data_IF_355567825986
#
_entry.id   IF_355567825986
#
_cell.length_a   1.000
_cell.length_b   1.000
_cell.length_c   1.000
_cell.angle_alpha   90.00
_cell.angle_beta   90.00
_cell.angle_gamma   90.00
#
_symmetry.space_group_name_H-M   'P 1'
#
loop_
_entity.id
_entity.type
_entity.pdbx_description
1 polymer ?
#
# COMPACT_ATOMS: atom_id res chain seq x y z
N UNK A 1 47.51 -24.44 4.76
CA UNK A 1 47.07 -23.07 5.44
C UNK A 1 47.07 -21.57 4.83
N UNK A 2 48.30 -21.41 4.10
CA UNK A 2 47.91 -19.78 3.48
C UNK A 2 47.49 -20.21 1.80
N UNK A 3 47.33 -21.12 1.36
CA UNK A 3 46.64 -21.26 0.24
C UNK A 3 44.66 -21.03 0.67
N UNK A 4 44.57 -21.54 1.52
CA UNK A 4 42.98 -21.49 2.25
C UNK A 4 42.70 -20.07 2.35
N UNK A 5 43.52 -19.61 2.84
CA UNK A 5 43.68 -18.09 4.03
C UNK A 5 43.43 -17.26 2.34
N UNK A 6 44.34 -17.23 1.35
CA UNK A 6 43.83 -16.28 0.05
C UNK A 6 43.25 -16.84 -0.72
N UNK A 7 42.50 -17.79 -1.29
CA UNK A 7 41.31 -18.46 -1.36
C UNK A 7 40.15 -17.68 -0.90
N UNK A 8 40.09 -17.70 0.47
CA UNK A 8 38.66 -17.30 0.88
C UNK A 8 39.14 -15.99 1.22
N UNK A 9 40.04 -15.32 1.33
CA UNK A 9 39.57 -13.39 0.93
C UNK A 9 39.32 -13.02 -0.25
N UNK A 10 40.24 -13.45 -1.05
CA UNK A 10 39.70 -13.47 -2.77
C UNK A 10 38.41 -13.83 -2.98
N UNK A 11 37.65 -14.78 -2.32
CA UNK A 11 36.15 -15.42 -2.54
C UNK A 11 35.33 -14.21 -1.90
N UNK A 12 35.88 -13.79 -0.65
CA UNK A 12 35.45 -12.56 0.31
C UNK A 12 35.10 -11.22 -1.08
N UNK A 13 36.34 -10.59 -1.48
CA UNK A 13 36.79 -9.91 -2.48
C UNK A 13 35.48 -9.65 -3.74
N UNK A 14 35.14 -10.95 -4.18
CA UNK A 14 34.33 -11.24 -5.36
C UNK A 14 32.49 -11.49 -4.80
N UNK A 15 32.46 -11.91 -3.81
CA UNK A 15 31.15 -11.46 -2.95
C UNK A 15 31.03 -10.57 -2.44
N UNK A 16 31.55 -9.39 -1.98
CA UNK A 16 31.23 -7.81 -1.91
C UNK A 16 31.10 -7.36 -3.01
N UNK A 17 31.71 -7.37 -4.22
CA UNK A 17 31.59 -6.92 -5.92
C UNK A 17 30.63 -7.36 -6.35
N UNK A 18 29.91 -8.59 -5.75
CA UNK A 18 28.97 -9.18 -6.72
C UNK A 18 27.56 -8.77 -5.61
N UNK A 19 27.58 -8.94 -4.14
CA UNK A 19 26.55 -8.56 -3.35
C UNK A 19 26.17 -7.26 -3.64
N UNK A 20 27.55 -6.29 -3.72
CA UNK A 20 26.86 -4.92 -3.50
C UNK A 20 26.49 -4.50 -4.99
N UNK A 21 26.76 -4.94 -5.87
CA UNK A 21 26.57 -4.81 -7.40
C UNK A 21 25.43 -5.02 -8.16
N UNK A 22 24.88 -6.13 -7.14
CA UNK A 22 23.49 -6.69 -7.57
C UNK A 22 22.62 -5.60 -6.20
N UNK A 23 23.26 -5.20 -5.31
CA UNK A 23 22.07 -4.30 -4.78
C UNK A 23 22.19 -2.80 -4.90
N UNK A 24 23.38 -2.58 -5.75
CA UNK A 24 23.14 -0.97 -6.52
C UNK A 24 22.03 -1.03 -7.55
N UNK A 25 22.06 -2.63 -8.15
CA UNK A 25 20.95 -2.44 -9.77
C UNK A 25 20.00 -2.38 -9.22
N UNK A 26 19.49 -3.21 -7.92
CA UNK A 26 17.89 -3.21 -7.58
C UNK A 26 17.68 -1.94 -6.75
N UNK A 27 18.76 -1.04 -6.79
CA UNK A 27 17.98 0.21 -6.43
C UNK A 27 17.98 0.98 -7.21
N UNK A 28 18.94 1.05 -8.39
CA UNK A 28 18.63 1.93 -9.71
C UNK A 28 17.48 1.54 -10.77
N UNK A 29 17.23 -0.11 -10.29
CA UNK A 29 16.27 -0.30 -11.37
C UNK A 29 14.74 -0.18 -11.54
N UNK A 30 14.11 0.85 -9.83
CA UNK A 30 12.55 1.52 -10.11
C UNK A 30 12.85 2.85 -10.51
N UNK A 31 14.32 3.53 -10.68
CA UNK A 31 13.96 4.63 -11.10
C UNK A 31 13.96 5.23 -12.95
N UNK A 32 13.90 3.51 -12.97
CA UNK A 32 13.70 3.75 -15.43
C UNK A 32 12.01 4.04 -15.10
N UNK A 33 11.45 4.06 -14.14
CA UNK A 33 9.51 4.38 -14.08
C UNK A 33 8.65 3.39 -15.07
N UNK A 34 9.73 2.17 -15.68
CA UNK A 34 8.86 1.60 -16.30
C UNK A 34 7.64 0.32 -15.68
N UNK A 35 6.85 -0.23 -16.33
CA UNK A 35 5.68 -1.01 -15.02
C UNK A 35 5.98 -2.20 -15.31
N UNK A 36 6.96 -2.55 -15.66
CA UNK A 36 7.31 -4.10 -15.67
C UNK A 36 7.41 -4.77 -14.45
N UNK A 37 6.73 -6.04 -14.27
CA UNK A 37 6.51 -6.68 -13.10
C UNK A 37 8.27 -6.87 -12.89
N UNK A 38 9.25 -7.34 -12.92
CA UNK A 38 10.29 -7.71 -12.84
C UNK A 38 11.68 -6.23 -12.42
N UNK A 39 10.87 -5.00 -13.02
CA UNK A 39 11.59 -4.03 -12.45
C UNK A 39 10.81 -3.03 -11.23
N UNK A 40 9.78 -3.15 -11.01
CA UNK A 40 8.93 -3.21 -9.78
C UNK A 40 9.17 -4.21 -8.96
N UNK A 41 9.47 -5.27 -8.78
CA UNK A 41 9.31 -6.01 -7.64
C UNK A 41 10.74 -5.27 -6.70
N UNK A 42 11.45 -4.30 -7.13
CA UNK A 42 12.51 -4.06 -6.81
C UNK A 42 12.28 -2.75 -5.40
N UNK A 43 11.19 -2.37 -5.82
CA UNK A 43 10.24 -1.26 -5.04
C UNK A 43 10.34 -1.88 -3.62
N UNK A 44 9.57 -3.34 -3.90
CA UNK A 44 9.39 -3.78 -2.44
C UNK A 44 10.93 -3.78 -1.38
N UNK A 45 11.75 -4.76 -1.78
CA UNK A 45 12.84 -5.04 -0.52
C UNK A 45 13.59 -3.76 -0.35
N UNK A 46 13.38 -2.31 0.09
CA UNK A 46 14.07 -1.52 0.62
C UNK A 46 15.15 -1.68 1.73
N UNK A 47 14.14 -1.88 2.50
CA UNK A 47 14.83 -2.41 4.16
C UNK A 47 16.07 -3.39 3.73
N UNK A 48 15.81 -4.67 3.14
CA UNK A 48 16.72 -5.67 2.97
C UNK A 48 17.78 -4.89 1.66
N UNK A 49 17.95 -4.01 1.07
CA UNK A 49 18.94 -3.20 0.18
C UNK A 49 19.43 -2.60 1.66
N UNK A 50 18.86 -1.80 2.15
CA UNK A 50 19.52 -0.96 2.75
C UNK A 50 20.74 -1.92 3.76
N UNK A 51 20.08 -2.95 4.45
CA UNK A 51 20.88 -3.79 5.26
C UNK A 51 22.03 -4.67 4.40
N UNK A 52 21.78 -5.11 2.73
CA UNK A 52 22.67 -5.47 1.91
C UNK A 52 23.60 -4.86 1.70
N UNK A 53 23.16 -2.92 1.33
CA UNK A 53 24.46 -2.56 1.21
C UNK A 53 25.05 -1.90 2.57
N UNK A 54 24.70 -1.67 3.69
CA UNK A 54 25.28 -1.37 4.75
C UNK A 54 26.45 -2.94 5.51
N UNK A 55 25.74 -3.89 5.20
CA UNK A 55 26.53 -5.45 5.34
C UNK A 55 27.74 -5.19 4.31
N UNK A 56 27.41 -5.10 2.79
CA UNK A 56 28.42 -5.06 2.15
C UNK A 56 29.77 -3.97 2.10
N UNK A 57 29.45 -3.00 2.77
CA UNK A 57 29.96 -1.65 2.86
C UNK A 57 30.74 -1.86 3.78
N UNK A 58 30.20 -2.41 4.81
CA UNK A 58 31.30 -2.50 6.59
C UNK A 58 32.33 -4.22 5.51
N UNK A 59 31.94 -5.14 5.68
CA UNK A 59 32.41 -5.86 4.57
C UNK A 59 33.73 -5.62 3.95
N UNK A 60 33.87 -4.41 2.90
CA UNK A 60 34.20 -3.77 2.28
C UNK A 60 35.56 -3.11 2.47
N UNK A 61 35.44 -2.77 3.96
CA UNK A 61 35.89 -1.51 4.83
C UNK A 61 36.80 -2.52 5.26
N UNK A 62 36.08 -3.36 5.90
CA UNK A 62 37.16 -4.76 6.64
C UNK A 62 38.17 -5.07 6.02
N UNK A 63 37.77 -5.42 4.26
CA UNK A 63 38.96 -6.05 3.68
C UNK A 63 39.18 -4.57 3.00
N UNK A 64 39.91 -3.77 3.43
CA UNK A 64 40.83 -2.52 3.55
C UNK A 64 40.70 -1.65 2.04
N UNK A 65 39.44 -1.51 1.63
CA UNK A 65 38.56 -0.68 0.45
C UNK A 65 39.34 0.72 0.74
N UNK A 66 39.12 0.83 1.59
CA UNK A 66 39.19 2.92 2.38
C UNK A 66 40.61 3.02 1.76
N UNK A 67 41.76 1.78 1.94
CA UNK A 67 43.22 2.33 1.30
C UNK A 67 43.86 1.45 0.12
N UNK A 68 42.85 0.68 -0.76
CA UNK A 68 43.21 -0.15 -2.00
C UNK A 68 42.77 0.59 -2.82
N UNK A 69 42.94 1.78 -3.00
CA UNK A 69 43.07 2.74 -4.28
C UNK A 69 41.40 2.98 -4.88
N UNK A 70 41.38 3.39 -6.23
CA UNK A 70 40.42 4.48 -6.54
C UNK A 70 39.07 3.74 -6.61
N UNK A 71 39.21 2.53 -7.16
CA UNK A 71 37.81 1.70 -7.50
C UNK A 71 37.37 0.96 -6.52
N UNK A 72 37.94 0.52 -5.49
CA UNK A 72 37.42 -0.09 -4.22
C UNK A 72 36.47 1.38 -2.92
N UNK A 73 37.42 2.48 -3.58
CA UNK A 73 37.03 3.83 -3.15
C UNK A 73 35.58 4.07 -3.28
N UNK A 74 35.58 4.35 -4.62
CA UNK A 74 34.18 4.67 -5.94
C UNK A 74 33.37 3.86 -5.34
N UNK A 75 33.15 2.23 -5.10
CA UNK A 75 32.31 1.45 -5.24
C UNK A 75 31.62 1.39 -3.63
N UNK A 76 32.63 2.20 -2.76
CA UNK A 76 32.24 2.26 -1.46
C UNK A 76 31.30 3.43 -1.31
N UNK A 77 31.86 4.47 -1.93
CA UNK A 77 31.25 5.78 -1.95
C UNK A 77 30.07 5.47 -2.87
N UNK A 78 29.65 5.09 -4.01
CA UNK A 78 28.39 4.33 -4.50
C UNK A 78 27.49 3.40 -3.78
N UNK A 79 28.03 2.18 -2.75
CA UNK A 79 27.48 1.76 -1.95
C UNK A 79 26.50 2.87 -1.00
N UNK A 80 27.59 3.64 -0.37
CA UNK A 80 27.00 4.61 0.60
C UNK A 80 26.02 6.23 0.15
N UNK A 81 25.84 6.43 -1.23
CA UNK A 81 24.84 7.06 -1.83
C UNK A 81 23.82 6.65 -2.30
N UNK A 82 23.72 4.98 -2.49
CA UNK A 82 22.57 4.40 -2.78
C UNK A 82 21.65 3.98 -1.25
N UNK A 83 22.73 3.91 -0.09
CA UNK A 83 22.25 3.72 1.27
C UNK A 83 21.29 4.63 1.72
N UNK A 84 22.00 6.06 1.52
CA UNK A 84 20.96 7.38 2.21
C UNK A 84 19.90 7.24 1.21
N UNK A 85 20.11 7.40 -0.47
CA UNK A 85 19.10 7.22 -1.00
C UNK A 85 17.60 5.97 -0.73
N UNK A 86 18.05 4.93 -0.41
CA UNK A 86 17.20 3.79 0.26
C UNK A 86 16.46 4.41 1.61
N UNK A 87 17.16 5.02 2.35
CA UNK A 87 17.08 5.71 3.71
C UNK A 87 15.99 6.70 3.51
N UNK A 88 15.99 7.61 2.49
CA UNK A 88 15.34 8.83 2.49
C UNK A 88 14.37 8.26 1.97
N UNK A 89 13.80 7.07 1.14
CA UNK A 89 12.42 6.80 0.53
C UNK A 89 11.82 5.89 1.59
N UNK A 90 12.43 5.28 2.80
CA UNK A 90 11.88 4.54 4.10
C UNK A 90 11.74 5.78 5.53
N UNK A 91 12.48 6.66 5.48
CA UNK A 91 12.39 7.69 6.58
C UNK A 91 11.23 8.24 7.06
N UNK A 92 10.11 8.59 5.75
CA UNK A 92 8.71 9.33 6.19
C UNK A 92 7.94 7.49 6.57
N UNK A 93 7.87 7.11 6.38
CA UNK A 93 7.18 5.45 7.55
C UNK A 93 7.98 5.20 9.10
N UNK A 94 8.87 6.21 9.42
CA UNK A 94 9.75 6.18 10.65
C UNK A 94 8.82 6.89 11.51
N UNK A 95 9.29 6.86 12.70
CA UNK A 95 8.71 8.15 14.16
C UNK A 95 9.88 9.64 14.06
N UNK A 96 10.24 9.23 13.30
CA UNK A 96 11.89 10.30 13.20
C UNK A 96 10.90 11.69 12.44
N UNK A 97 10.25 11.12 11.27
CA UNK A 97 9.50 12.95 10.67
C UNK A 97 8.04 12.87 11.45
N UNK A 98 7.77 14.41 10.98
CA UNK A 98 6.43 14.95 11.60
C UNK A 98 5.08 13.86 10.95
N UNK A 99 4.14 13.55 11.25
CA UNK A 99 3.00 12.99 10.85
C UNK A 99 2.52 13.93 9.83
N UNK A 100 1.95 13.53 8.99
CA UNK A 100 0.98 13.79 7.66
C UNK A 100 -0.36 14.17 8.20
N UNK A 101 -0.68 13.30 9.03
CA UNK A 101 -1.81 13.48 9.43
C UNK A 101 -1.69 13.61 10.98
N UNK A 102 -2.45 14.76 11.70
CA UNK A 102 -2.09 15.13 13.10
C UNK A 102 -2.69 13.95 13.65
N UNK A 103 -2.29 13.93 15.23
CA UNK A 103 -3.00 12.73 16.43
C UNK A 103 -4.24 13.77 16.24
N UNK A 104 -5.73 13.04 16.87
CA UNK A 104 -6.42 14.13 17.05
C UNK A 104 -6.60 14.38 18.67
N UNK A 105 -6.40 15.43 18.89
CA UNK A 105 -6.48 16.16 20.40
C UNK A 105 -7.48 16.22 21.12
N UNK A 106 -8.79 16.01 20.10
CA UNK A 106 -10.34 15.60 21.25
C UNK A 106 -10.24 14.35 21.96
N UNK A 107 -10.61 14.44 23.55
CA UNK A 107 -10.90 13.06 24.09
C UNK A 107 -12.37 12.54 23.07
N UNK A 108 -12.00 11.66 22.54
CA UNK A 108 -13.10 10.60 22.09
C UNK A 108 -14.51 11.16 22.21
N UNK A 109 -14.65 12.11 21.56
CA UNK A 109 -15.84 12.39 20.53
C UNK A 109 -16.71 11.33 20.25
N UNK A 110 -17.11 10.43 20.08
CA UNK A 110 -17.89 9.14 19.52
C UNK A 110 -18.29 9.42 18.39
N UNK A 111 -19.69 10.28 18.37
CA UNK A 111 -20.01 10.94 17.58
C UNK A 111 -19.60 11.78 16.33
N UNK A 112 -17.96 11.46 16.42
CA UNK A 112 -17.27 12.18 15.19
C UNK A 112 -16.15 11.40 15.08
N UNK A 113 -16.23 10.27 15.33
CA UNK A 113 -15.34 9.48 15.32
C UNK A 113 -15.50 8.50 14.03
N UNK A 114 -14.94 7.59 13.75
CA UNK A 114 -15.15 6.27 12.21
C UNK A 114 -14.30 5.38 12.67
N UNK A 115 -14.24 4.46 12.81
CA UNK A 115 -13.40 3.31 12.92
C UNK A 115 -13.55 2.41 11.64
N UNK A 116 -12.40 2.30 11.23
CA UNK A 116 -12.76 1.15 9.99
C UNK A 116 -11.27 -0.28 10.04
N UNK A 117 -11.62 -1.31 9.64
CA UNK A 117 -10.99 -2.37 9.71
C UNK A 117 -10.97 -2.81 8.24
N UNK A 118 -9.67 -3.06 7.38
CA UNK A 118 -9.59 -3.43 5.79
C UNK A 118 -8.82 -4.90 6.41
N UNK A 119 -8.89 -6.04 5.40
CA UNK A 119 -8.50 -7.25 5.71
C UNK A 119 -8.31 -7.92 3.92
N UNK A 120 -7.14 -8.23 3.33
CA UNK A 120 -7.43 -9.57 2.67
C UNK A 120 -7.23 -10.94 3.44
N UNK A 121 -8.06 -11.35 3.03
CA UNK A 121 -8.56 -12.86 3.84
C UNK A 121 -7.73 -13.84 3.48
N UNK A 122 -6.79 -13.84 1.84
CA UNK A 122 -6.47 -15.01 0.96
C UNK A 122 -7.25 -15.79 0.61
N UNK A 123 -8.14 -15.62 -0.98
CA UNK A 123 -9.25 -16.56 -0.72
C UNK A 123 -9.36 -17.88 -0.61
N UNK A 124 -8.11 -18.51 -0.48
CA UNK A 124 -8.21 -19.89 -0.40
C UNK A 124 -7.82 -19.93 1.06
N UNK A 125 -7.72 -18.97 2.08
CA UNK A 125 -7.47 -19.34 3.37
C UNK A 125 -8.91 -19.76 3.82
N UNK A 126 -8.97 -20.89 4.79
CA UNK A 126 -10.25 -21.09 6.04
C UNK A 126 -10.28 -21.30 6.99
N UNK A 127 -9.65 -20.33 7.57
CA UNK A 127 -9.55 -19.39 9.01
C UNK A 127 -10.70 -18.64 9.34
N UNK A 128 -12.11 -18.28 8.84
CA UNK A 128 -13.11 -18.13 8.62
C UNK A 128 -13.36 -17.71 10.58
N UNK A 129 -13.17 -18.39 11.39
CA UNK A 129 -13.47 -17.99 12.65
C UNK A 129 -12.38 -17.21 13.48
N UNK A 130 -11.40 -17.12 13.41
CA UNK A 130 -10.10 -16.05 13.64
C UNK A 130 -10.14 -15.48 12.71
N UNK A 131 -10.05 -14.88 11.21
CA UNK A 131 -10.62 -13.66 10.87
C UNK A 131 -11.75 -12.99 11.28
N UNK A 132 -12.78 -13.65 11.78
CA UNK A 132 -14.03 -13.17 12.71
C UNK A 132 -14.09 -12.57 13.79
N UNK A 133 -13.44 -14.04 14.53
CA UNK A 133 -12.98 -13.59 16.19
C UNK A 133 -12.14 -12.30 16.24
N UNK A 134 -10.98 -11.51 15.48
CA UNK A 134 -10.32 -10.70 15.28
C UNK A 134 -10.98 -9.50 15.22
N UNK A 135 -11.77 -9.61 13.99
CA UNK A 135 -12.72 -8.27 13.74
C UNK A 135 -13.30 -7.82 14.62
N UNK A 136 -13.97 -9.17 15.18
CA UNK A 136 -15.00 -8.52 16.49
C UNK A 136 -14.26 -7.73 17.64
N UNK A 137 -13.21 -7.96 18.01
CA UNK A 137 -12.39 -8.06 19.03
C UNK A 137 -11.76 -6.82 18.99
N UNK A 138 -11.36 -6.03 17.32
CA UNK A 138 -11.32 -4.77 17.11
C UNK A 138 -12.34 -3.72 16.76
N UNK A 139 -13.44 -3.80 17.11
CA UNK A 139 -14.84 -3.56 16.75
C UNK A 139 -14.70 -2.28 16.16
N UNK A 140 -14.78 -2.37 14.97
CA UNK A 140 -14.84 -1.27 14.06
C UNK A 140 -15.83 -0.38 13.50
N UNK A 141 -16.46 0.66 13.39
CA UNK A 141 -17.75 0.97 12.97
C UNK A 141 -17.85 0.34 10.93
N UNK A 142 -16.61 0.06 10.53
CA UNK A 142 -16.52 -0.56 8.94
C UNK A 142 -15.68 -0.80 8.84
N UNK A 143 -16.02 -2.56 7.74
CA UNK A 143 -15.03 -3.34 7.28
C UNK A 143 -14.77 -4.09 6.05
N UNK A 144 -13.79 -3.81 5.11
CA UNK A 144 -13.73 -4.46 4.40
C UNK A 144 -12.81 -5.72 4.64
N UNK A 145 -13.76 -7.11 3.80
CA UNK A 145 -12.68 -7.74 3.30
C UNK A 145 -12.72 -7.78 1.82
N UNK A 146 -11.52 -8.51 1.41
CA UNK A 146 -10.82 -8.65 0.07
C UNK A 146 -10.44 -9.65 -0.29
N UNK A 147 -10.38 -10.54 -1.16
CA UNK A 147 -10.43 -11.75 -1.87
C UNK A 147 -11.32 -12.60 -1.19
N UNK A 148 -12.76 -12.25 -1.31
CA UNK A 148 -13.50 -13.39 -0.73
C UNK A 148 -14.22 -13.72 -1.50
N UNK A 149 -14.83 -14.90 -1.60
CA UNK A 149 -15.96 -15.71 -2.61
C UNK A 149 -16.97 -15.65 -1.64
N UNK A 150 -17.97 -16.57 -1.91
CA UNK A 150 -19.08 -16.86 -1.21
C UNK A 150 -19.25 -18.06 -0.32
N UNK A 151 -17.93 -18.75 -0.24
CA UNK A 151 -17.28 -19.38 1.39
C UNK A 151 -16.95 -18.50 2.30
N UNK A 152 -16.64 -17.28 1.76
CA UNK A 152 -15.76 -16.24 2.85
C UNK A 152 -17.06 -15.48 3.53
N UNK A 153 -18.47 -15.07 2.56
CA UNK A 153 -19.40 -14.48 2.71
C UNK A 153 -20.23 -15.22 3.78
N UNK A 154 -20.01 -16.58 3.35
CA UNK A 154 -20.87 -17.30 4.80
C UNK A 154 -19.84 -17.22 5.95
N UNK A 155 -18.35 -17.01 6.15
CA UNK A 155 -18.35 -17.30 7.45
C UNK A 155 -18.19 -15.84 8.25
N UNK A 156 -18.37 -14.94 7.52
CA UNK A 156 -18.33 -13.39 7.60
C UNK A 156 -19.69 -12.76 8.02
N UNK A 157 -21.01 -13.34 7.84
CA UNK A 157 -22.12 -13.15 7.52
C UNK A 157 -22.44 -12.90 9.10
N UNK A 158 -22.22 -13.62 10.09
CA UNK A 158 -22.25 -13.14 11.72
C UNK A 158 -22.31 -11.73 11.82
N UNK A 159 -21.27 -11.12 10.70
CA UNK A 159 -21.23 -9.93 11.05
C UNK A 159 -22.54 -8.52 11.19
N UNK A 160 -23.32 -9.35 9.89
CA UNK A 160 -24.40 -8.33 9.71
C UNK A 160 -25.36 -8.59 11.00
N UNK A 161 -25.04 -8.54 11.65
CA UNK A 161 -26.19 -8.41 13.12
C UNK A 161 -25.54 -7.65 14.01
N UNK A 162 -24.02 -6.85 13.73
CA UNK A 162 -24.13 -5.37 14.48
C UNK A 162 -23.62 -4.54 13.15
N UNK A 163 -23.14 -5.23 11.71
CA UNK A 163 -22.60 -3.95 11.04
C UNK A 163 -24.10 -4.41 9.89
N UNK A 164 -25.32 -4.10 10.20
CA UNK A 164 -26.51 -4.31 8.74
C UNK A 164 -26.44 -3.41 7.55
N UNK A 165 -25.59 -2.44 7.67
CA UNK A 165 -25.32 -1.89 6.03
C UNK A 165 -24.44 -2.67 5.57
N UNK A 166 -24.81 -2.93 4.45
CA UNK A 166 -24.13 -3.91 3.12
C UNK A 166 -23.59 -3.66 2.12
N UNK A 167 -22.73 -4.08 1.39
CA UNK A 167 -22.07 -3.98 -0.05
C UNK A 167 -21.58 -4.52 -0.37
N UNK A 168 -22.14 -6.09 -0.57
CA UNK A 168 -21.36 -7.50 -0.89
C UNK A 168 -21.23 -7.57 -2.91
N UNK A 169 -19.71 -8.40 -2.99
CA UNK A 169 -19.39 -8.74 -3.98
C UNK A 169 -18.66 -10.05 -4.15
N UNK A 170 -18.96 -10.57 -3.70
CA UNK A 170 -18.15 -12.52 -3.35
C UNK A 170 -17.90 -12.63 -5.13
N UNK A 171 -16.99 -12.99 -5.10
CA UNK A 171 -16.41 -13.60 -6.72
C UNK A 171 -15.40 -14.67 -6.37
N UNK A 172 -15.47 -15.60 -7.04
CA UNK A 172 -14.49 -16.59 -7.10
C UNK A 172 -13.42 -16.83 -7.86
N UNK A 173 -12.68 -15.43 -8.31
CA UNK A 173 -11.28 -14.98 -8.69
C UNK A 173 -10.60 -14.46 -8.37
N UNK A 174 -10.64 -14.33 -6.94
CA UNK A 174 -9.28 -13.42 -5.84
C UNK A 174 -9.87 -11.72 -5.86
N UNK A 175 -10.96 -11.50 -6.06
CA UNK A 175 -11.04 -10.11 -6.46
C UNK A 175 -12.34 -9.56 -5.86
N UNK A 176 -13.11 -10.75 -5.11
CA UNK A 176 -14.29 -10.55 -4.58
C UNK A 176 -14.24 -9.24 -3.32
N UNK A 177 -15.06 -9.00 -2.81
CA UNK A 177 -15.03 -8.17 -2.13
C UNK A 177 -16.36 -8.16 -0.84
N UNK A 178 -16.40 -8.35 0.49
CA UNK A 178 -17.48 -7.75 1.32
C UNK A 178 -17.03 -6.53 2.26
N UNK A 179 -18.55 -5.73 2.16
CA UNK A 179 -18.51 -4.28 3.23
C UNK A 179 -19.24 -4.77 4.18
N UNK A 180 -18.66 -4.77 5.16
CA UNK A 180 -20.10 -4.03 6.02
C UNK A 180 -19.77 -3.06 6.94
N UNK A 181 -21.18 -2.34 7.30
CA UNK A 181 -21.31 -1.21 7.93
C UNK A 181 -22.13 -0.88 9.45
N UNK A 182 -21.48 -0.59 10.23
CA UNK A 182 -22.52 -0.46 11.74
C UNK A 182 -23.70 0.71 11.31
N UNK A 183 -22.85 1.99 10.88
CA UNK A 183 -23.52 3.01 10.25
C UNK A 183 -23.89 3.10 9.15
N UNK A 184 -25.20 4.64 8.80
CA UNK A 184 -26.11 4.15 7.84
C UNK A 184 -25.28 4.20 6.74
N UNK A 185 -25.18 4.19 4.99
CA UNK A 185 -24.75 4.21 3.80
C UNK A 185 -25.63 5.01 2.67
N UNK A 186 -25.19 5.96 2.11
CA UNK A 186 -25.69 6.64 0.99
C UNK A 186 -25.23 6.23 -0.45
N UNK A 187 -26.23 5.76 -1.51
CA UNK A 187 -25.53 5.45 -2.72
C UNK A 187 -24.40 4.21 -2.81
N UNK A 188 -24.08 3.16 -1.95
CA UNK A 188 -23.28 2.03 -1.79
C UNK A 188 -23.46 1.72 -2.99
N UNK A 189 -22.30 1.66 -4.01
CA UNK A 189 -22.11 1.21 -5.06
C UNK A 189 -20.83 0.33 -5.86
N UNK A 190 -20.92 -1.46 -6.08
CA UNK A 190 -19.45 -1.57 -6.40
C UNK A 190 -19.32 -1.31 -8.19
N UNK A 191 -18.41 -0.78 -8.50
CA UNK A 191 -17.90 -0.06 -10.02
C UNK A 191 -16.55 -1.07 -10.17
N UNK A 192 -16.59 -1.47 -11.56
CA UNK A 192 -15.53 -2.24 -12.30
C UNK A 192 -14.90 -0.70 -12.99
N UNK A 193 -13.94 0.15 -12.42
CA UNK A 193 -13.38 1.23 -13.29
C UNK A 193 -12.73 1.08 -14.48
N UNK A 194 -11.74 -0.48 -14.40
CA UNK A 194 -10.85 -0.40 -15.61
C UNK A 194 -11.16 -1.99 -16.15
N UNK A 195 -10.92 -2.72 -15.55
CA UNK A 195 -11.30 -4.18 -15.64
C UNK A 195 -12.61 -4.54 -15.07
N UNK A 196 -13.29 -5.39 -15.80
CA UNK A 196 -14.77 -6.17 -15.56
C UNK A 196 -15.01 -6.92 -14.59
N UNK A 197 -14.42 -7.92 -14.51
CA UNK A 197 -13.54 -8.27 -12.91
C UNK A 197 -13.18 -7.86 -12.04
N UNK A 198 -12.72 -6.80 -11.64
CA UNK A 198 -12.53 -6.26 -10.25
C UNK A 198 -13.06 -5.16 -10.08
N UNK A 199 -14.04 -5.69 -8.72
CA UNK A 199 -14.43 -4.95 -8.30
C UNK A 199 -14.10 -4.02 -7.26
N UNK A 200 -14.64 -2.50 -7.17
CA UNK A 200 -14.39 -1.31 -6.64
C UNK A 200 -15.69 -0.73 -5.52
N UNK A 201 -15.15 -0.85 -4.45
CA UNK A 201 -16.27 -0.07 -3.38
C UNK A 201 -16.51 1.44 -3.29
N UNK A 202 -17.71 2.34 -4.20
CA UNK A 202 -18.14 3.31 -3.93
C UNK A 202 -19.43 3.76 -3.22
N UNK A 203 -18.92 4.62 -1.64
CA UNK A 203 -20.15 4.31 -0.82
C UNK A 203 -19.89 6.09 -0.15
N UNK A 204 -21.29 6.47 0.50
CA UNK A 204 -20.84 7.34 1.93
C UNK A 204 -21.29 6.99 3.36
N UNK A 205 -20.61 7.18 4.07
CA UNK A 205 -20.95 6.49 5.44
C UNK A 205 -21.34 8.14 6.57
N UNK A 206 -22.80 7.70 6.88
CA UNK A 206 -22.99 8.76 8.21
C UNK A 206 -22.40 8.49 9.53
N UNK A 207 -21.93 9.56 9.65
CA UNK A 207 -20.91 9.46 11.28
C UNK A 207 -22.13 9.74 11.87
N UNK A 208 -21.92 9.25 13.42
CA UNK A 208 -22.81 8.77 14.34
C UNK A 208 -23.42 10.43 14.96
N UNK A 209 -22.90 11.62 14.13
CA UNK A 209 -23.28 12.88 14.61
C UNK A 209 -24.40 13.36 13.89
N UNK A 210 -25.30 11.98 12.90
CA UNK A 210 -26.30 12.29 12.05
C UNK A 210 -26.47 13.08 10.87
N UNK A 211 -25.09 14.04 10.87
CA UNK A 211 -25.58 14.84 9.47
C UNK A 211 -23.85 15.11 8.59
N UNK A 212 -22.73 14.69 9.33
CA UNK A 212 -21.62 14.45 8.45
C UNK A 212 -21.75 13.10 7.74
N UNK A 213 -21.51 13.34 6.87
CA UNK A 213 -21.09 12.12 5.41
C UNK A 213 -19.54 11.78 5.12
N UNK A 214 -18.84 11.21 5.20
CA UNK A 214 -17.80 10.69 5.07
C UNK A 214 -17.62 9.83 3.42
N UNK A 215 -17.31 10.15 2.59
CA UNK A 215 -17.13 9.06 1.15
C UNK A 215 -16.21 8.28 1.04
N UNK A 216 -16.39 7.20 0.95
CA UNK A 216 -16.03 6.07 1.30
C UNK A 216 -15.44 5.01 -0.07
N UNK A 217 -13.81 5.15 -0.70
CA UNK A 217 -13.77 4.06 -1.87
C UNK A 217 -12.65 2.64 -1.05
N UNK A 218 -13.13 1.27 -1.56
CA UNK A 218 -12.57 0.41 -1.23
C UNK A 218 -11.88 0.27 -2.32
N UNK A 219 -10.61 -0.42 -2.55
CA UNK A 219 -9.77 -0.33 -3.81
C UNK A 219 -9.05 -1.67 -3.46
N UNK A 220 -9.03 -2.86 -4.73
CA UNK A 220 -8.01 -4.25 -4.58
C UNK A 220 -7.89 -4.47 -5.75
N UNK A 221 -6.96 -3.34 -6.73
CA UNK A 221 -6.84 -3.31 -7.89
C UNK A 221 -5.55 -4.57 -7.71
N UNK A 222 -5.45 -5.31 -9.36
CA UNK A 222 -4.80 -6.83 -9.52
C UNK A 222 -3.67 -6.35 -9.40
N UNK A 223 -2.44 -7.32 -8.75
CA UNK A 223 -0.87 -6.91 -8.55
C UNK A 223 -0.22 -6.77 -10.16
N UNK A 224 1.32 -6.30 -9.57
CA UNK A 224 1.99 -6.86 -11.30
C UNK A 224 2.51 -8.22 -11.01
N UNK A 225 2.35 -9.16 -10.74
CA UNK A 225 2.69 -10.69 -10.47
C UNK A 225 3.04 -11.00 -12.00
N UNK A 226 3.80 -12.33 -12.28
CA UNK A 226 3.47 -12.98 -13.73
C UNK A 226 2.36 -13.89 -13.86
N UNK A 227 1.54 -14.58 -13.26
CA UNK A 227 0.53 -15.20 -12.50
C UNK A 227 -0.93 -14.57 -13.20
N UNK A 228 -0.74 -12.70 -12.35
CA UNK A 228 -1.73 -11.81 -12.57
C UNK A 228 -1.71 -10.61 -13.56
N UNK A 229 -0.84 -10.33 -13.58
CA UNK A 229 -0.01 -8.97 -14.52
C UNK A 229 1.17 -8.83 -14.70
N UNK A 230 1.48 -8.59 -16.30
CA UNK A 230 2.82 -8.27 -16.42
C UNK A 230 2.93 -7.24 -16.31
N UNK A 231 2.38 -6.23 -16.17
CA UNK A 231 2.37 -5.12 -15.70
C UNK A 231 2.25 -4.33 -14.64
N UNK A 232 2.26 -3.69 -14.03
CA UNK A 232 1.39 -2.50 -13.01
C UNK A 232 0.54 -1.24 -13.97
N UNK A 233 0.58 -1.23 -14.93
CA UNK A 233 -0.29 -0.12 -15.90
C UNK A 233 -1.79 0.30 -15.10
N UNK A 234 -2.53 -1.03 -15.22
CA UNK A 234 -3.61 -1.56 -14.85
C UNK A 234 -4.03 -0.94 -13.56
N UNK A 235 -3.15 -1.52 -12.43
CA UNK A 235 -3.48 -1.33 -11.28
C UNK A 235 -3.26 0.59 -10.99
N UNK A 236 -2.03 1.01 -11.62
CA UNK A 236 -1.63 2.56 -11.59
C UNK A 236 -3.02 3.18 -11.79
N UNK A 237 -3.22 2.62 -13.39
CA UNK A 237 -4.50 3.52 -13.80
C UNK A 237 -5.42 3.64 -13.17
N UNK A 238 -6.20 2.53 -12.10
CA UNK A 238 -7.38 2.26 -11.27
C UNK A 238 -7.27 3.29 -10.31
N UNK A 239 -6.32 3.40 -9.16
CA UNK A 239 -5.64 4.44 -8.51
C UNK A 239 -5.57 5.41 -8.79
N UNK A 240 -5.41 6.19 -10.08
CA UNK A 240 -4.92 7.53 -10.39
C UNK A 240 -6.54 8.01 -10.69
N UNK A 241 -7.65 7.30 -11.66
CA UNK A 241 -8.64 7.09 -11.78
C UNK A 241 -9.14 7.73 -10.38
N UNK A 242 -9.05 6.77 -9.39
CA UNK A 242 -9.89 7.26 -8.28
C UNK A 242 -9.44 8.46 -7.30
N UNK A 243 -7.96 8.86 -7.34
CA UNK A 243 -7.10 10.12 -7.28
C UNK A 243 -7.52 11.44 -7.54
N UNK A 244 -8.33 11.85 -9.06
CA UNK A 244 -8.72 12.34 -10.00
C UNK A 244 -10.34 12.63 -9.77
N UNK A 245 -11.00 11.47 -9.40
CA UNK A 245 -12.53 11.48 -9.17
C UNK A 245 -12.45 12.25 -7.01
N UNK A 246 -11.41 12.34 -7.01
CA UNK A 246 -11.23 12.81 -5.07
C UNK A 246 -10.77 14.41 -5.90
N UNK A 247 -9.52 14.37 -6.64
CA UNK A 247 -9.45 15.78 -6.76
C UNK A 247 -10.40 17.16 -6.88
N UNK A 248 -9.90 17.91 -6.33
CA UNK A 248 -10.80 19.53 -5.79
C UNK A 248 -12.18 19.12 -5.64
N UNK A 249 -12.75 18.10 -4.58
CA UNK A 249 -13.75 17.88 -3.89
C UNK A 249 -14.28 18.04 -2.35
N UNK A 250 -14.22 19.36 -2.00
CA UNK A 250 -14.56 19.73 -0.54
C UNK A 250 -15.30 18.64 0.31
N UNK A 251 -14.87 17.54 0.22
CA UNK A 251 -16.17 16.49 0.77
C UNK A 251 -14.79 15.66 1.42
N UNK A 252 -15.30 15.30 3.04
CA UNK A 252 -14.75 13.93 3.92
C UNK A 252 -14.56 13.08 3.24
N UNK A 253 -13.37 12.83 2.70
CA UNK A 253 -12.75 11.56 1.55
C UNK A 253 -11.74 10.32 2.34
N UNK A 254 -12.23 9.20 2.29
CA UNK A 254 -11.50 7.85 3.02
C UNK A 254 -10.83 7.06 1.56
N UNK A 255 -9.76 7.11 1.30
CA UNK A 255 -9.71 5.55 0.32
C UNK A 255 -8.77 4.80 1.41
N UNK A 256 -9.24 3.70 1.07
CA UNK A 256 -8.63 2.55 1.43
C UNK A 256 -8.63 1.12 0.87
N UNK A 257 -7.73 0.22 1.12
CA UNK A 257 -7.58 -1.35 0.79
C UNK A 257 -6.09 -2.04 0.64
N UNK A 258 -6.16 -3.52 0.37
CA UNK A 258 -5.48 -4.02 -0.64
C UNK A 258 -4.47 -3.14 -1.90
N UNK A 259 -3.80 -1.99 -2.09
CA UNK A 259 -3.39 -1.51 -3.54
C UNK A 259 -2.26 -2.38 -4.01
N UNK A 260 -2.08 -3.44 -3.59
CA UNK A 260 -0.88 -4.58 -4.23
C UNK A 260 0.48 -3.03 -4.51
N UNK A 261 0.98 -1.92 -3.86
CA UNK A 261 1.69 -1.17 -3.80
C UNK A 261 2.19 -0.73 -2.48
N UNK A 262 3.40 -0.67 -2.85
CA UNK A 262 3.86 -0.31 -1.02
C UNK A 262 4.03 1.50 -0.98
N UNK A 263 3.66 1.82 0.20
CA UNK A 263 3.46 3.57 0.18
C UNK A 263 4.68 4.17 -0.09
N UNK A 264 5.76 4.06 -0.65
CA UNK A 264 6.93 4.54 -0.90
C UNK A 264 7.18 4.42 -2.47
N UNK A 265 6.13 3.40 -3.18
CA UNK A 265 6.30 3.44 -4.55
C UNK A 265 5.69 4.94 -5.34
N UNK A 266 6.52 5.07 -6.58
CA UNK A 266 6.04 6.52 -7.40
C UNK A 266 4.88 6.72 -7.50
N UNK A 267 3.78 5.23 -7.51
CA UNK A 267 2.58 5.59 -7.88
C UNK A 267 1.89 6.18 -6.86
N UNK A 268 2.11 5.29 -5.51
CA UNK A 268 1.52 5.84 -4.65
C UNK A 268 1.49 7.37 -4.29
N UNK A 269 2.99 8.11 -4.17
CA UNK A 269 3.49 9.29 -4.42
C UNK A 269 2.55 10.07 -5.37
N UNK A 270 2.38 10.16 -6.67
CA UNK A 270 1.78 10.78 -7.49
C UNK A 270 0.08 10.64 -7.28
N UNK A 271 -0.55 9.50 -6.50
CA UNK A 271 -2.31 9.22 -5.76
C UNK A 271 -2.11 10.18 -5.04
N UNK A 272 -1.27 10.52 -4.15
CA UNK A 272 -1.39 11.54 -3.14
C UNK A 272 -1.44 12.63 -3.67
N UNK A 273 -0.61 13.01 -4.46
CA UNK A 273 -0.55 14.79 -4.93
C UNK A 273 -1.60 14.76 -6.18
N UNK A 274 -1.92 13.78 -6.51
CA UNK A 274 -3.53 14.35 -7.55
C UNK A 274 -4.29 14.04 -7.09
N UNK A 275 -4.86 13.32 -5.44
CA UNK A 275 -6.01 13.40 -4.98
C UNK A 275 -5.84 14.64 -3.51
N UNK A 276 -4.44 15.05 -3.26
CA UNK A 276 -4.49 15.85 -2.41
C UNK A 276 -4.41 14.94 -1.26
N UNK A 277 -5.11 13.29 -1.04
CA UNK A 277 -5.03 12.83 0.53
C UNK A 277 -3.70 12.54 1.53
N UNK A 278 -3.97 12.77 2.74
CA UNK A 278 -2.64 12.41 3.40
C UNK A 278 -2.65 10.96 3.40
N UNK A 279 -1.14 10.36 4.02
CA UNK A 279 -1.43 8.91 4.62
C UNK A 279 -1.03 9.19 6.04
N UNK A 280 -1.90 8.72 6.87
CA UNK A 280 -1.74 8.20 8.14
C UNK A 280 -0.71 7.67 8.74
N UNK A 281 -0.22 6.98 7.81
CA UNK A 281 0.92 6.17 8.25
C UNK A 281 2.20 6.84 8.88
N UNK A 282 2.77 7.99 7.65
CA UNK A 282 3.81 8.53 7.77
C UNK A 282 3.69 9.15 9.19
N UNK A 283 5.11 9.21 9.71
CA UNK A 283 4.92 9.45 11.25
C UNK A 283 4.88 8.38 12.23
N UNK A 284 4.48 7.40 11.94
CA UNK A 284 3.98 6.43 12.71
C UNK A 284 4.43 5.11 13.12
N UNK A 285 5.20 4.76 11.15
CA UNK A 285 5.90 3.59 11.52
C UNK A 285 5.46 2.54 10.25
N UNK A 286 6.09 1.78 9.88
CA UNK A 286 5.84 0.65 8.74
C UNK A 286 4.55 0.04 8.22
N UNK A 287 4.42 -0.05 9.54
CA UNK A 287 3.14 -1.19 9.52
C UNK A 287 2.85 -1.99 8.58
N UNK A 288 4.05 -3.23 8.46
CA UNK A 288 4.10 -4.06 7.28
C UNK A 288 2.85 -4.67 7.44
N UNK A 289 2.24 -5.35 6.57
CA UNK A 289 1.08 -5.98 6.28
C UNK A 289 0.92 -7.39 5.70
N UNK A 290 2.48 -7.61 4.96
CA UNK A 290 2.41 -8.22 3.69
C UNK A 290 3.63 -9.16 3.45
N UNK A 291 4.56 -10.36 3.72
CA UNK A 291 3.71 -11.12 3.51
C UNK A 291 3.74 -11.93 5.16
N UNK A 292 2.65 -12.11 5.71
CA UNK A 292 2.50 -12.42 7.25
C UNK A 292 3.13 -13.02 8.10
N UNK A 293 3.64 -14.35 6.65
CA UNK A 293 4.44 -15.50 7.56
C UNK A 293 5.67 -15.19 7.63
N UNK A 294 6.68 -14.60 6.77
CA UNK A 294 7.69 -13.86 6.87
C UNK A 294 8.42 -12.62 7.51
N UNK A 295 8.73 -12.94 8.47
CA UNK A 295 8.83 -12.30 9.63
C UNK A 295 9.90 -10.25 9.03
N UNK A 296 10.72 -11.51 7.97
CA UNK A 296 12.28 -10.68 7.42
C UNK A 296 11.57 -9.90 6.41
N UNK A 297 10.17 -10.69 5.35
CA UNK A 297 10.08 -9.96 4.42
C UNK A 297 8.52 -9.18 4.10
N UNK A 298 8.06 -8.29 4.73
CA UNK A 298 7.57 -7.51 5.04
C UNK A 298 7.61 -6.38 4.52
N UNK A 299 6.18 -5.74 4.22
CA UNK A 299 5.97 -4.73 3.45
C UNK A 299 4.41 -3.99 3.64
N UNK A 300 4.46 -2.83 3.24
CA UNK A 300 2.83 -1.90 3.73
C UNK A 300 2.10 -2.02 2.33
N UNK A 301 1.60 -2.70 2.53
CA UNK A 301 0.64 -3.22 0.95
C UNK A 301 -0.74 -2.64 1.34
N UNK A 302 -1.43 -3.42 2.19
CA UNK A 302 -3.04 -2.35 2.52
C UNK A 302 -3.06 -0.54 3.26
N UNK A 303 -3.29 -0.01 2.48
CA UNK A 303 -3.27 1.29 2.60
C UNK A 303 -4.91 2.25 3.10
N UNK A 304 -4.56 3.28 3.64
CA UNK A 304 -5.83 4.05 4.36
C UNK A 304 -5.47 5.58 3.80
N UNK A 305 -5.60 6.52 2.66
CA UNK A 305 -5.61 7.69 2.80
C UNK A 305 -6.39 8.66 3.11
N UNK A 306 -6.66 9.91 4.06
CA UNK A 306 -7.51 10.42 4.63
C UNK A 306 -7.65 12.01 3.83
N UNK A 307 -8.53 12.35 3.55
CA UNK A 307 -8.43 13.92 3.42
C UNK A 307 -8.30 14.44 4.47
N UNK A 308 -8.00 15.98 4.29
CA UNK A 308 -7.36 16.61 5.36
C UNK A 308 -8.34 17.16 6.47
N UNK A 309 -9.87 16.87 6.40
CA UNK A 309 -10.61 16.82 7.67
C UNK A 309 -10.54 16.04 8.73
N UNK A 310 -9.71 14.94 8.72
CA UNK A 310 -9.41 13.94 9.67
C UNK A 310 -8.13 13.75 10.49
N UNK A 311 -8.22 13.80 12.19
CA UNK A 311 -7.01 13.40 12.40
C UNK A 311 -7.00 11.71 12.46
N UNK A 312 -6.03 11.31 13.12
CA UNK A 312 -5.87 9.59 13.88
C UNK A 312 -6.06 9.44 14.93
N UNK A 313 -6.67 8.87 15.54
CA UNK A 313 -7.04 8.74 17.07
C UNK A 313 -6.31 7.23 17.31
N UNK A 314 -6.25 5.86 16.14
CA UNK A 314 -5.91 4.69 16.83
C UNK A 314 -5.48 4.50 15.18
N UNK A 315 -4.04 3.71 14.97
CA UNK A 315 -3.63 3.58 13.84
C UNK A 315 -2.69 2.05 14.11
N UNK A 316 -3.47 0.58 13.78
CA UNK A 316 -2.19 -0.21 14.27
C UNK A 316 -2.74 -1.31 13.04
N UNK A 317 -2.02 -1.95 12.70
CA UNK A 317 -2.56 -3.81 12.53
C UNK A 317 -2.84 -4.92 13.87
N UNK A 318 -3.71 -5.63 13.11
CA UNK A 318 -4.42 -6.63 13.66
C UNK A 318 -3.64 -7.46 13.79
N UNK A 319 -4.01 -9.05 14.91
CA UNK A 319 -3.36 -10.19 15.04
C UNK A 319 -3.83 -10.87 13.51
N UNK A 320 -2.90 -11.69 13.49
CA UNK A 320 -2.64 -12.95 12.01
C UNK A 320 -4.21 -13.38 11.76
N UNK A 321 -4.08 -13.52 10.69
CA UNK A 321 -5.52 -14.42 10.61
C UNK A 321 -5.62 -15.20 9.88
N UNK A 322 -4.24 -16.04 9.45
CA UNK A 322 -3.95 -16.92 8.48
C UNK A 322 -3.74 -16.56 7.22
N UNK A 323 -4.36 -15.45 6.60
CA UNK A 323 -3.94 -14.69 5.41
C UNK A 323 -2.46 -14.38 5.10
N UNK A 324 -1.59 -14.44 4.03
CA UNK A 324 -0.92 -13.60 3.86
C UNK A 324 -0.85 -12.37 4.19
N UNK A 325 -2.11 -11.82 4.15
CA UNK A 325 -1.95 -10.03 4.93
C UNK A 325 -2.34 -10.35 6.21
N UNK A 326 -1.76 -9.13 7.52
CA UNK A 326 -2.63 -8.83 8.44
C UNK A 326 -3.53 -7.65 8.60
N UNK A 327 -5.01 -7.66 8.77
CA UNK A 327 -5.43 -6.72 8.72
C UNK A 327 -5.24 -5.85 9.56
N UNK A 328 -5.38 -4.39 9.11
CA UNK A 328 -4.90 -3.00 9.71
C UNK A 328 -6.54 -2.75 9.60
N UNK A 329 -6.45 -1.42 10.89
CA UNK A 329 -7.46 -0.85 11.87
C UNK A 329 -6.72 0.30 11.84
N UNK A 330 -7.99 0.70 11.78
CA UNK A 330 -7.71 2.72 12.07
C UNK A 330 -9.01 3.53 12.60
N UNK A 331 -8.64 4.35 13.19
CA UNK A 331 -9.77 5.24 13.92
C UNK A 331 -9.13 6.68 13.96
N UNK A 332 -10.27 7.32 13.19
CA UNK A 332 -10.05 8.74 12.46
C UNK A 332 -11.23 9.42 13.56
N UNK A 333 -11.05 10.62 13.55
CA UNK A 333 -11.49 12.05 14.25
C UNK A 333 -11.75 13.09 13.39
N UNK A 334 -13.28 13.44 12.79
CA UNK A 334 -13.54 14.20 11.99
C UNK A 334 -13.43 15.59 12.55
N UNK A 335 -12.25 16.16 11.84
CA UNK A 335 -11.92 17.49 12.71
C UNK A 335 -11.48 19.09 11.67
N UNK A 336 -12.74 18.83 10.86
CA UNK A 336 -13.02 19.67 9.92
C UNK A 336 -12.08 21.40 10.07
N UNK A 337 -12.53 21.66 11.93
CA UNK A 337 -11.54 23.20 11.88
C UNK A 337 -9.86 23.50 11.90
N UNK A 338 -9.63 22.06 11.86
CA UNK A 338 -8.13 21.53 11.64
C UNK A 338 -7.53 21.07 10.26
N UNK A 339 -8.60 20.99 9.52
CA UNK A 339 -8.41 20.88 8.03
C UNK A 339 -7.53 22.05 7.15
N UNK A 340 -7.25 23.16 7.33
CA UNK A 340 -6.14 23.96 6.54
C UNK A 340 -5.00 24.07 7.48
N UNK A 341 -4.59 23.69 8.12
CA UNK A 341 -3.48 23.36 8.94
C UNK A 341 -3.04 21.84 8.41
N UNK A 342 -3.94 21.40 7.84
CA UNK A 342 -3.14 19.97 7.53
C UNK A 342 -3.38 19.46 5.63
N UNK A 343 -4.18 20.61 5.18
CA UNK A 343 -3.82 20.69 3.94
C UNK A 343 -2.12 21.10 3.36
N UNK A 344 -1.60 22.14 4.84
CA UNK A 344 -0.51 22.23 4.57
C UNK A 344 0.56 21.27 4.17
N UNK A 345 0.03 19.88 4.82
CA UNK A 345 1.31 19.07 4.92
C UNK A 345 0.82 17.74 3.38
N UNK A 346 -0.25 18.59 2.51
CA UNK A 346 -0.97 18.11 1.29
C UNK A 346 0.41 18.38 0.77
N UNK A 347 0.56 16.87 -0.51
CA UNK A 347 1.52 16.84 -1.31
C UNK A 347 0.76 17.64 -2.67
N UNK A 348 1.20 18.75 -3.90
CA UNK A 348 0.50 19.18 -4.60
C UNK A 348 1.03 18.84 -5.66
N UNK A 349 -0.04 18.04 -6.83
CA UNK A 349 0.28 17.72 -8.07
C UNK A 349 0.55 19.23 -8.74
N UNK A 350 1.48 19.11 -9.68
CA UNK A 350 1.99 20.35 -10.78
C UNK A 350 1.54 19.59 -12.15
N UNK A 351 2.17 20.52 -13.30
CA UNK A 351 1.32 20.00 -14.74
C UNK A 351 1.98 18.80 -15.04
N UNK A 352 3.08 18.67 -14.23
CA UNK A 352 3.42 16.96 -14.96
C UNK A 352 2.86 15.85 -14.38
N UNK A 353 3.19 16.20 -13.16
CA UNK A 353 2.04 15.09 -12.26
C UNK A 353 0.68 14.84 -12.84
N UNK A 354 -0.15 15.51 -13.50
CA UNK A 354 -1.38 15.75 -14.15
C UNK A 354 -1.17 15.19 -14.95
N UNK A 355 -0.32 15.17 -16.07
CA UNK A 355 0.04 14.96 -17.50
C UNK A 355 0.32 13.71 -16.77
N UNK A 356 0.95 12.75 -16.47
CA UNK A 356 1.50 11.87 -15.98
C UNK A 356 0.30 10.97 -15.54
N UNK A 357 -0.69 11.90 -14.77
CA UNK A 357 -1.84 10.61 -14.23
C UNK A 357 -2.68 10.37 -15.60
N UNK A 358 -3.01 11.30 -15.81
CA UNK A 358 -3.50 11.41 -17.67
C UNK A 358 -3.24 10.59 -18.48
N UNK A 359 -1.92 10.29 -18.80
CA UNK A 359 -0.97 9.39 -19.36
C UNK A 359 -1.20 7.68 -19.03
N UNK A 360 -1.02 7.50 -17.75
CA UNK A 360 -0.99 6.64 -16.94
C UNK A 360 -2.97 5.79 -17.07
N UNK A 361 -3.56 6.45 -16.83
CA UNK A 361 -4.52 6.41 -17.24
C UNK A 361 -5.34 5.75 -18.42
N UNK A 362 -4.68 6.48 -19.49
CA UNK A 362 -4.95 6.10 -20.81
C UNK A 362 -4.02 4.96 -21.37
N UNK A 363 -2.97 4.54 -20.96
CA UNK A 363 -2.51 2.88 -20.68
C UNK A 363 -3.31 2.39 -20.42
N UNK A 364 -3.38 2.51 -18.73
CA UNK A 364 -4.62 1.07 -18.27
C UNK A 364 -5.61 0.88 -18.94
N UNK A 365 -6.35 1.77 -19.97
CA UNK A 365 -7.70 1.91 -20.56
C UNK A 365 -7.22 0.91 -22.10
N UNK A 366 -5.91 1.53 -22.41
CA UNK A 366 -5.40 0.51 -23.79
C UNK A 366 -5.13 -0.77 -23.64
N UNK A 367 -4.23 -0.96 -22.61
CA UNK A 367 -3.96 -2.37 -22.25
C UNK A 367 -5.28 -3.06 -21.74
N UNK A 368 -6.11 -2.91 -21.02
CA UNK A 368 -7.69 -3.64 -20.94
C UNK A 368 -8.04 -3.97 -22.21
N UNK A 369 -8.29 -3.10 -23.10
CA UNK A 369 -8.99 -3.52 -24.59
C UNK A 369 -8.24 -4.47 -25.03
N UNK A 370 -6.54 -4.29 -25.27
CA UNK A 370 -5.79 -5.08 -26.03
C UNK A 370 -6.30 -6.89 -24.87
N UNK A 371 -6.35 -6.96 -23.62
CA UNK A 371 -6.30 -8.33 -23.16
C UNK A 371 -7.98 -8.62 -23.33
N UNK A 372 -8.75 -7.47 -23.42
CA UNK A 372 -10.21 -8.39 -23.95
C UNK A 372 -10.36 -9.20 -25.40
N UNK A 373 -9.83 -7.64 -26.52
CA UNK A 373 -9.75 -8.25 -27.54
C UNK A 373 -9.19 -9.74 -28.02
N UNK A 374 -7.84 -9.90 -26.99
CA UNK A 374 -7.14 -10.81 -26.86
C UNK A 374 -7.84 -12.44 -26.32
N UNK A 375 -8.77 -12.13 -25.64
CA UNK A 375 -9.67 -13.09 -24.55
C UNK A 375 -11.10 -13.51 -25.73
N UNK A 376 -11.61 -12.20 -26.40
CA UNK A 376 -12.37 -12.53 -26.89
C UNK A 376 -11.81 -13.87 -28.69
N UNK A 377 -10.70 -13.20 -28.88
CA UNK A 377 -10.50 -14.02 -30.18
C UNK A 377 -9.39 -15.46 -29.92
N UNK A 378 -9.23 -15.96 -28.56
CA UNK A 378 -8.90 -17.07 -27.99
C UNK A 378 -11.08 -18.17 -27.77
N UNK A 379 -12.17 -17.22 -27.64
CA UNK A 379 -13.37 -17.66 -27.74
C UNK A 379 -13.93 -17.88 -28.74
N UNK A 380 -13.22 -17.41 -30.38
CA UNK A 380 -14.13 -17.49 -30.85
C UNK A 380 -13.15 -18.43 -31.93
#
# INVERSE_FOLDING_TARGET
>A
MPILLSVLLTASHWAVWIIGGAALVATLMPLLRHTAWWIRVFDFPRLQIVLALVLVAAAGLALGYASAGRWPQLFLLALAAATVYQLLRIIPYTRLVPKDVADSTRTHDPRTELSLAVMNVLQYNREGALALATVRAADPDVIMAVETDSWWHEQLRPLEETHPYTCHEPLDNTYGLLFFSRLPLKACQIKYLLDDDIPSLHTHVQLPDGQTWVRLYGLHPKPPAPQESKTSTKRDAELLLVGKEVDRRDEATIVFGDMNDVAWSHTSELFRRVSGLLDPRVGRGLMPTFHADYRLLRWPLDHVFVSAHFQVVDMRRLPHVGSDHFPIFVRLSYEPRHKAAQEENAEQADADDRAEADEKIAEGFAEEQEEEAETDAVKA
#
